data_IF_888850643186
#
_entry.id   IF_888850643186
#
_cell.length_a   1.000
_cell.length_b   1.000
_cell.length_c   1.000
_cell.angle_alpha   90.00
_cell.angle_beta   90.00
_cell.angle_gamma   90.00
#
_symmetry.space_group_name_H-M   'P 1'
#
loop_
_entity.id
_entity.type
_entity.pdbx_description
1 polymer ?
#
# COMPACT_ATOMS: atom_id res chain seq x y z
N UNK A 1 -14.69 -17.42 -22.33
CA UNK A 1 -14.10 -17.73 -20.68
C UNK A 1 -13.38 -16.60 -20.30
N UNK A 2 -11.89 -16.57 -19.86
CA UNK A 2 -11.86 -15.16 -19.32
C UNK A 2 -11.67 -13.32 -19.30
N UNK A 3 -12.11 -13.50 -20.89
CA UNK A 3 -12.28 -12.43 -21.15
C UNK A 3 -13.82 -11.82 -21.00
N UNK A 4 -14.49 -12.49 -20.80
CA UNK A 4 -16.19 -12.66 -20.57
C UNK A 4 -16.45 -12.95 -19.07
N UNK A 5 -15.64 -13.45 -18.12
CA UNK A 5 -15.94 -13.24 -16.47
C UNK A 5 -16.27 -12.00 -16.35
N UNK A 6 -15.46 -10.36 -16.66
CA UNK A 6 -15.10 -9.30 -16.37
C UNK A 6 -16.17 -8.74 -16.71
N UNK A 7 -17.21 -9.03 -17.87
CA UNK A 7 -18.08 -7.62 -18.23
C UNK A 7 -19.46 -8.89 -17.75
N UNK A 8 -19.44 -10.00 -17.75
CA UNK A 8 -20.38 -10.26 -16.58
C UNK A 8 -20.44 -10.36 -15.10
N UNK A 9 -19.25 -10.11 -14.19
CA UNK A 9 -19.05 -9.67 -13.24
C UNK A 9 -19.55 -8.45 -12.78
N UNK A 10 -19.24 -7.23 -13.64
CA UNK A 10 -19.54 -5.67 -14.31
C UNK A 10 -20.98 -6.14 -13.81
N UNK A 11 -21.95 -6.78 -14.81
CA UNK A 11 -23.49 -6.52 -15.35
C UNK A 11 -23.95 -6.97 -13.78
N UNK A 12 -23.53 -8.29 -13.02
CA UNK A 12 -23.97 -8.48 -12.35
C UNK A 12 -23.78 -7.56 -10.62
N UNK A 13 -22.92 -6.87 -10.95
CA UNK A 13 -22.52 -5.59 -9.78
C UNK A 13 -23.42 -4.47 -9.79
N UNK A 14 -23.74 -4.38 -10.82
CA UNK A 14 -24.62 -3.48 -11.23
C UNK A 14 -25.61 -3.37 -11.69
N UNK A 15 -26.18 -4.60 -11.56
CA UNK A 15 -27.90 -4.89 -11.36
C UNK A 15 -27.60 -5.13 -9.64
N UNK A 16 -27.21 -5.43 -9.07
CA UNK A 16 -27.24 -5.94 -7.40
C UNK A 16 -26.91 -4.14 -6.85
N UNK A 17 -26.42 -3.73 -7.45
CA UNK A 17 -26.03 -1.69 -6.50
C UNK A 17 -27.05 -1.31 -6.91
N UNK A 18 -27.42 -0.82 -8.49
CA UNK A 18 -27.99 -0.04 -8.88
C UNK A 18 -29.60 -0.19 -9.31
N UNK A 19 -29.67 -1.35 -9.80
CA UNK A 19 -30.81 -1.77 -10.11
C UNK A 19 -31.63 -2.86 -8.93
N UNK A 20 -30.85 -3.00 -7.89
CA UNK A 20 -31.53 -3.75 -6.41
C UNK A 20 -32.10 -5.56 -6.94
N UNK A 21 -31.66 -5.92 -8.23
CA UNK A 21 -31.98 -7.44 -8.47
C UNK A 21 -31.27 -8.37 -7.26
N UNK A 22 -32.48 -8.54 -6.35
CA UNK A 22 -32.13 -9.86 -5.52
C UNK A 22 -31.28 -11.19 -6.01
N UNK A 23 -31.71 -11.54 -7.04
CA UNK A 23 -31.13 -12.49 -7.86
C UNK A 23 -29.45 -12.13 -7.81
N UNK A 24 -29.32 -10.72 -8.83
CA UNK A 24 -28.08 -10.76 -8.71
C UNK A 24 -26.74 -10.36 -7.58
N UNK A 25 -27.93 -10.12 -6.72
CA UNK A 25 -27.10 -9.88 -5.12
C UNK A 25 -26.63 -11.58 -4.88
N UNK A 26 -27.66 -12.82 -4.87
CA UNK A 26 -27.42 -14.03 -4.75
C UNK A 26 -26.03 -14.40 -5.74
N UNK A 27 -26.30 -14.14 -7.03
CA UNK A 27 -25.48 -14.62 -7.82
C UNK A 27 -23.64 -13.81 -7.34
N UNK A 28 -23.79 -12.66 -7.45
CA UNK A 28 -22.72 -11.79 -6.23
C UNK A 28 -21.97 -12.65 -5.01
N UNK A 29 -23.03 -13.79 -4.51
CA UNK A 29 -21.91 -14.11 -2.88
C UNK A 29 -21.67 -15.03 -3.25
N UNK A 30 -22.18 -16.01 -4.53
CA UNK A 30 -21.66 -16.83 -4.50
C UNK A 30 -20.87 -17.58 -6.10
N UNK A 31 -20.19 -16.69 -6.71
CA UNK A 31 -19.34 -16.61 -7.88
C UNK A 31 -18.83 -17.82 -8.14
N UNK A 32 -18.29 -18.45 -6.91
CA UNK A 32 -17.25 -19.63 -7.31
C UNK A 32 -18.10 -20.86 -7.00
N UNK A 33 -19.20 -21.03 -7.04
CA UNK A 33 -19.81 -22.22 -6.49
C UNK A 33 -21.17 -22.19 -7.64
N UNK A 34 -21.07 -21.45 -8.85
CA UNK A 34 -22.10 -21.83 -9.65
C UNK A 34 -21.57 -22.58 -10.53
N UNK A 35 -23.24 -23.12 -11.01
CA UNK A 35 -22.67 -24.06 -11.91
C UNK A 35 -22.74 -23.24 -13.14
N UNK A 36 -22.17 -23.72 -14.48
CA UNK A 36 -22.13 -23.19 -15.03
C UNK A 36 -23.28 -22.94 -16.71
N UNK A 37 -24.34 -23.70 -15.92
CA UNK A 37 -25.50 -23.20 -16.61
C UNK A 37 -26.92 -22.54 -16.10
N UNK A 38 -26.55 -22.43 -14.83
CA UNK A 38 -27.22 -20.98 -14.05
C UNK A 38 -27.26 -19.91 -14.66
N UNK A 39 -25.57 -20.15 -14.47
CA UNK A 39 -24.77 -19.21 -15.15
C UNK A 39 -25.14 -18.20 -16.31
N UNK A 40 -25.25 -19.33 -17.34
CA UNK A 40 -25.77 -18.59 -18.85
C UNK A 40 -27.05 -18.44 -19.14
N UNK A 41 -27.67 -19.07 -17.82
CA UNK A 41 -29.62 -19.17 -18.18
C UNK A 41 -30.08 -17.45 -17.54
N UNK A 42 -28.93 -17.13 -16.46
CA UNK A 42 -29.23 -15.33 -16.20
C UNK A 42 -29.00 -14.33 -17.00
N UNK A 43 -27.72 -14.55 -17.79
CA UNK A 43 -27.45 -14.09 -18.56
C UNK A 43 -28.04 -13.85 -20.04
N UNK A 44 -28.84 -14.62 -20.28
CA UNK A 44 -29.37 -14.71 -21.52
C UNK A 44 -31.21 -14.59 -21.47
N UNK A 45 -31.06 -14.24 -20.15
CA UNK A 45 -32.68 -13.80 -19.99
C UNK A 45 -32.92 -12.12 -20.16
N UNK A 46 -34.17 -11.53 -20.90
CA UNK A 46 -34.48 -9.89 -21.37
C UNK A 46 -34.47 -9.40 -20.11
N UNK A 47 -34.67 -9.95 -19.11
CA UNK A 47 -35.66 -8.90 -17.78
C UNK A 47 -34.02 -8.95 -17.31
N UNK A 48 -33.01 -9.46 -17.53
CA UNK A 48 -31.76 -8.49 -17.15
C UNK A 48 -31.35 -7.37 -17.40
N UNK A 49 -31.71 -7.46 -19.17
CA UNK A 49 -31.47 -6.33 -19.97
C UNK A 49 -32.59 -5.38 -19.85
N UNK A 50 -33.98 -5.58 -19.84
CA UNK A 50 -35.00 -4.61 -19.47
C UNK A 50 -34.57 -3.72 -18.01
N UNK A 51 -33.76 -4.72 -17.17
CA UNK A 51 -33.86 -4.11 -15.64
C UNK A 51 -32.48 -2.94 -16.01
N UNK A 52 -31.65 -3.28 -16.53
CA UNK A 52 -30.42 -2.33 -16.83
C UNK A 52 -30.47 -1.14 -17.96
N UNK A 53 -31.35 -1.50 -18.79
CA UNK A 53 -32.17 -0.35 -20.00
C UNK A 53 -32.67 0.61 -19.05
N UNK A 54 -33.79 0.12 -18.03
CA UNK A 54 -34.57 0.83 -17.62
C UNK A 54 -33.67 1.89 -16.75
N UNK A 55 -33.02 1.20 -15.85
CA UNK A 55 -31.48 2.02 -14.94
C UNK A 55 -30.54 2.95 -15.88
N UNK A 56 -30.35 2.54 -17.24
CA UNK A 56 -28.94 3.32 -17.65
C UNK A 56 -29.83 4.76 -18.47
N UNK A 57 -30.92 4.06 -19.00
CA UNK A 57 -31.58 5.25 -19.74
C UNK A 57 -32.56 6.48 -19.38
N UNK A 58 -32.70 5.95 -17.72
CA UNK A 58 -34.27 6.31 -17.14
C UNK A 58 -35.36 6.55 -17.98
N UNK A 59 -36.10 4.93 -18.30
CA UNK A 59 -36.72 5.37 -18.93
C UNK A 59 -37.41 3.73 -18.72
N UNK A 60 -39.07 3.39 -18.80
CA UNK A 60 -39.49 2.38 -18.59
C UNK A 60 -40.10 1.67 -20.07
N UNK A 61 -39.49 0.60 -20.15
CA UNK A 61 -39.47 -0.19 -21.25
C UNK A 61 -39.52 -1.53 -21.22
N UNK A 62 -40.35 -1.98 -21.79
CA UNK A 62 -39.73 -4.11 -22.44
C UNK A 62 -39.56 -4.37 -23.44
N UNK A 63 -38.63 -3.44 -24.27
CA UNK A 63 -37.84 -3.64 -25.34
C UNK A 63 -36.75 -2.84 -25.49
N UNK A 64 -35.30 -3.72 -24.72
CA UNK A 64 -34.33 -3.06 -24.15
C UNK A 64 -33.60 -2.86 -25.49
N UNK A 65 -33.98 -3.90 -26.72
CA UNK A 65 -32.98 -3.57 -28.15
C UNK A 65 -33.18 -2.19 -28.51
N UNK A 66 -34.61 -1.83 -28.65
CA UNK A 66 -35.24 -1.09 -29.56
C UNK A 66 -34.30 0.61 -28.61
N UNK A 67 -34.27 0.52 -27.07
CA UNK A 67 -33.68 1.72 -27.17
C UNK A 67 -31.96 2.11 -27.33
N UNK A 68 -31.58 0.59 -27.07
CA UNK A 68 -30.17 0.47 -27.42
C UNK A 68 -29.89 1.48 -29.27
N UNK A 69 -30.96 0.48 -29.93
CA UNK A 69 -30.83 1.02 -30.87
C UNK A 69 -30.90 2.64 -31.58
N UNK A 70 -32.16 3.16 -30.83
CA UNK A 70 -32.37 4.77 -30.69
C UNK A 70 -31.55 5.71 -30.63
N UNK A 71 -30.61 4.91 -29.49
CA UNK A 71 -29.04 5.79 -28.96
C UNK A 71 -28.07 5.34 -29.59
N UNK A 72 -28.14 4.51 -30.46
CA UNK A 72 -26.73 4.18 -31.63
C UNK A 72 -25.82 3.80 -31.02
N UNK A 73 -26.44 2.49 -29.79
CA UNK A 73 -25.25 1.26 -29.80
C UNK A 73 -25.50 -0.03 -29.83
N UNK A 74 -26.34 -0.51 -30.46
CA UNK A 74 -26.11 -1.66 -30.88
C UNK A 74 -26.25 -2.14 -32.31
N UNK A 75 -26.24 -1.41 -33.02
CA UNK A 75 -26.76 -1.06 -35.02
C UNK A 75 -26.98 -2.39 -35.42
N UNK A 76 -26.79 -3.43 -35.30
CA UNK A 76 -26.53 -4.30 -36.43
C UNK A 76 -26.85 -6.09 -35.53
N UNK A 77 -27.48 -5.57 -34.27
CA UNK A 77 -28.39 -7.07 -33.56
C UNK A 77 -29.41 -6.59 -33.46
N UNK A 78 -30.56 -7.67 -32.78
CA UNK A 78 -32.22 -7.48 -33.04
C UNK A 78 -32.35 -8.41 -31.65
N UNK A 79 -33.61 -8.42 -31.61
CA UNK A 79 -34.06 -8.81 -29.77
C UNK A 79 -34.11 -10.71 -29.78
N UNK A 80 -33.74 -10.90 -31.40
CA UNK A 80 -33.31 -12.78 -31.46
C UNK A 80 -32.55 -13.18 -30.86
N UNK A 81 -31.59 -12.54 -29.95
CA UNK A 81 -30.68 -13.14 -29.17
C UNK A 81 -30.80 -13.29 -28.42
N UNK A 82 -32.15 -13.33 -27.86
CA UNK A 82 -32.75 -14.04 -26.04
C UNK A 82 -33.75 -14.96 -26.75
N UNK A 83 -33.82 -15.61 -27.95
CA UNK A 83 -34.38 -16.81 -28.31
C UNK A 83 -33.47 -17.83 -27.55
N UNK A 84 -34.28 -18.28 -27.31
CA UNK A 84 -33.78 -19.70 -26.09
C UNK A 84 -32.70 -21.11 -27.26
N UNK A 85 -33.12 -21.07 -28.32
CA UNK A 85 -32.59 -21.43 -29.31
C UNK A 85 -30.96 -20.93 -29.45
N UNK A 86 -30.70 -19.62 -29.35
CA UNK A 86 -29.79 -19.23 -30.09
C UNK A 86 -28.52 -18.47 -29.23
N UNK A 87 -27.96 -19.26 -28.22
CA UNK A 87 -27.02 -18.52 -27.27
C UNK A 87 -25.99 -18.63 -27.67
N UNK A 88 -25.35 -17.59 -28.17
CA UNK A 88 -24.29 -17.21 -28.94
C UNK A 88 -23.46 -16.22 -27.35
N UNK A 89 -22.29 -16.91 -27.08
CA UNK A 89 -21.53 -16.15 -25.84
C UNK A 89 -21.14 -14.64 -26.56
N UNK A 90 -20.55 -14.72 -28.06
CA UNK A 90 -19.58 -13.60 -28.69
C UNK A 90 -20.82 -12.53 -28.67
N UNK A 91 -22.31 -12.96 -29.28
CA UNK A 91 -23.53 -11.85 -29.15
C UNK A 91 -23.48 -11.14 -27.82
N UNK A 92 -23.68 -12.14 -27.02
CA UNK A 92 -24.00 -11.48 -25.66
C UNK A 92 -22.72 -10.70 -25.45
N UNK A 93 -21.47 -10.97 -25.19
CA UNK A 93 -20.64 -10.21 -24.77
C UNK A 93 -20.97 -8.81 -25.43
N UNK A 94 -20.59 -8.78 -26.52
CA UNK A 94 -20.88 -7.40 -27.36
C UNK A 94 -22.08 -7.04 -27.33
N UNK A 95 -23.12 -7.25 -27.05
CA UNK A 95 -24.48 -6.68 -26.10
C UNK A 95 -23.92 -6.07 -24.95
N UNK A 96 -23.50 -6.78 -23.80
CA UNK A 96 -22.54 -6.51 -22.35
C UNK A 96 -21.94 -5.51 -23.02
N UNK A 97 -20.67 -5.32 -23.92
CA UNK A 97 -20.01 -3.72 -24.07
C UNK A 97 -20.93 -2.78 -24.35
N UNK A 98 -21.99 -2.87 -25.08
CA UNK A 98 -22.93 -1.95 -25.69
C UNK A 98 -23.50 -1.00 -24.75
N UNK A 99 -23.90 -2.28 -22.83
CA UNK A 99 -24.17 -1.48 -22.11
C UNK A 99 -23.33 -0.62 -21.24
N UNK A 100 -22.28 -1.26 -21.35
CA UNK A 100 -21.10 -0.81 -20.77
C UNK A 100 -20.79 0.47 -21.24
N UNK A 101 -20.41 0.67 -22.60
CA UNK A 101 -20.81 2.27 -23.19
C UNK A 101 -21.62 3.32 -22.73
N UNK A 102 -23.00 2.68 -23.17
CA UNK A 102 -24.30 3.63 -22.80
C UNK A 102 -24.41 3.76 -21.25
N UNK A 103 -23.80 2.62 -20.18
CA UNK A 103 -23.52 3.21 -18.90
C UNK A 103 -22.27 4.43 -18.88
N UNK A 104 -21.22 4.30 -19.35
CA UNK A 104 -20.00 5.41 -19.22
C UNK A 104 -20.68 6.18 -20.01
N UNK A 105 -21.47 6.87 -20.43
CA UNK A 105 -22.10 8.09 -21.27
C UNK A 105 -22.74 8.55 -20.50
N UNK A 106 -23.76 7.85 -19.71
CA UNK A 106 -24.83 8.64 -19.10
C UNK A 106 -24.81 8.43 -17.33
N UNK A 107 -24.03 7.36 -16.93
CA UNK A 107 -24.10 7.15 -15.52
C UNK A 107 -22.67 7.43 -14.84
N UNK A 108 -22.20 8.48 -15.64
CA UNK A 108 -20.54 8.37 -15.57
C UNK A 108 -20.47 9.77 -13.84
N UNK A 109 -20.11 9.77 -12.55
CA UNK A 109 -20.54 10.45 -11.72
C UNK A 109 -19.87 12.10 -11.65
N UNK A 110 -20.71 12.37 -12.29
CA UNK A 110 -20.11 14.16 -13.32
C UNK A 110 -20.43 15.41 -12.23
N UNK A 111 -20.89 15.26 -11.12
CA UNK A 111 -21.21 15.83 -10.04
C UNK A 111 -19.95 16.31 -8.82
N UNK A 112 -19.36 14.63 -9.24
CA UNK A 112 -18.24 14.49 -8.20
C UNK A 112 -16.27 14.83 -8.86
N UNK A 113 -16.69 14.64 -10.36
CA UNK A 113 -15.50 15.37 -11.38
C UNK A 113 -15.41 16.61 -11.55
N UNK A 114 -16.62 17.21 -11.73
CA UNK A 114 -16.90 18.79 -11.48
C UNK A 114 -16.19 19.28 -10.54
N UNK A 115 -16.26 18.67 -9.45
CA UNK A 115 -15.40 18.78 -8.05
C UNK A 115 -14.37 19.17 -7.70
N UNK A 116 -13.33 18.01 -8.52
CA UNK A 116 -11.98 17.75 -8.68
C UNK A 116 -11.53 17.96 -9.84
N UNK A 117 -12.06 18.08 -11.18
CA UNK A 117 -11.56 18.81 -12.43
C UNK A 117 -11.79 19.89 -12.53
N UNK A 118 -13.00 20.53 -12.18
CA UNK A 118 -13.53 21.89 -12.76
C UNK A 118 -14.45 21.61 -13.83
N UNK A 119 -15.83 22.72 -13.70
CA UNK A 119 -17.05 22.45 -14.52
C UNK A 119 -16.30 22.51 -16.15
N UNK A 120 -16.02 23.14 -16.56
CA UNK A 120 -15.81 23.68 -17.96
C UNK A 120 -14.74 22.47 -18.50
N UNK A 121 -13.43 22.07 -18.24
CA UNK A 121 -13.08 20.80 -18.37
C UNK A 121 -13.49 19.76 -18.66
N UNK A 122 -14.95 19.25 -17.49
CA UNK A 122 -15.97 17.82 -18.06
C UNK A 122 -16.55 18.09 -18.55
N UNK A 123 -17.24 19.32 -19.23
CA UNK A 123 -18.52 19.42 -19.91
C UNK A 123 -17.67 19.89 -21.24
N UNK A 124 -16.12 20.33 -21.59
CA UNK A 124 -15.92 19.94 -22.92
C UNK A 124 -15.15 18.99 -23.47
N UNK A 125 -15.06 18.02 -22.44
CA UNK A 125 -15.00 16.95 -22.91
C UNK A 125 -15.77 16.17 -23.26
N UNK A 126 -16.73 15.75 -24.56
CA UNK A 126 -17.75 15.04 -24.84
C UNK A 126 -17.53 13.11 -24.65
N UNK A 127 -16.21 12.90 -24.79
CA UNK A 127 -15.85 11.73 -24.68
C UNK A 127 -15.63 11.11 -22.97
N UNK A 128 -16.10 9.75 -22.78
CA UNK A 128 -15.89 9.45 -21.20
C UNK A 128 -14.68 9.26 -20.65
N UNK A 129 -13.80 8.51 -21.84
CA UNK A 129 -12.18 8.48 -21.64
C UNK A 129 -11.66 9.26 -21.41
N UNK A 130 -11.43 10.42 -22.12
CA UNK A 130 -11.09 11.58 -21.67
C UNK A 130 -11.14 12.25 -20.81
N UNK A 131 -12.64 12.28 -20.10
CA UNK A 131 -12.86 12.76 -18.88
C UNK A 131 -12.31 12.10 -17.54
N UNK A 132 -12.35 10.99 -17.84
CA UNK A 132 -12.27 9.63 -16.73
C UNK A 132 -9.92 9.96 -16.26
N UNK A 133 -9.50 10.22 -17.89
CA UNK A 133 -8.11 10.67 -18.14
C UNK A 133 -7.65 12.05 -17.45
N UNK A 134 -8.13 13.01 -17.49
CA UNK A 134 -8.82 14.54 -17.31
C UNK A 134 -8.50 14.17 -15.20
N UNK A 135 -9.47 13.84 -15.22
CA UNK A 135 -9.46 13.61 -13.70
C UNK A 135 -8.18 12.62 -12.91
N UNK A 136 -7.71 11.59 -13.51
CA UNK A 136 -6.68 11.13 -13.15
C UNK A 136 -5.24 12.11 -13.07
N UNK A 137 -5.33 12.70 -14.15
CA UNK A 137 -3.85 13.74 -14.60
C UNK A 137 -4.06 14.55 -13.43
N UNK A 138 -5.12 14.97 -13.28
CA UNK A 138 -5.80 15.93 -11.78
C UNK A 138 -5.48 15.41 -10.57
N UNK A 139 -5.78 14.38 -10.40
CA UNK A 139 -4.87 13.61 -9.14
C UNK A 139 -3.75 13.39 -9.09
N UNK A 140 -3.27 13.39 -10.19
CA UNK A 140 -1.41 13.00 -10.50
C UNK A 140 -0.78 14.09 -10.60
N UNK A 141 -1.21 15.41 -10.66
CA UNK A 141 -0.42 16.50 -11.30
C UNK A 141 0.53 16.82 -10.09
N UNK A 142 0.96 16.13 -8.69
CA UNK A 142 1.97 16.52 -7.82
C UNK A 142 2.95 15.72 -8.33
N UNK A 143 2.82 14.81 -8.99
CA UNK A 143 3.78 13.70 -9.21
C UNK A 143 4.65 14.41 -10.63
N UNK A 144 5.82 15.16 -10.16
CA UNK A 144 5.99 15.52 -11.58
C UNK A 144 6.80 14.43 -12.96
N UNK A 145 7.23 13.79 -11.93
CA UNK A 145 7.66 12.31 -12.63
C UNK A 145 6.83 11.48 -13.64
N UNK A 146 5.73 11.27 -13.22
CA UNK A 146 4.77 10.57 -14.15
C UNK A 146 4.11 11.30 -15.31
N UNK A 147 4.06 10.67 -16.92
CA UNK A 147 3.33 11.21 -18.25
C UNK A 147 1.72 11.02 -17.49
N UNK A 148 1.27 12.54 -18.16
CA UNK A 148 0.31 12.31 -18.48
C UNK A 148 -0.72 11.57 -19.08
N UNK A 149 -1.75 11.18 -18.68
CA UNK A 149 -2.70 9.78 -19.57
C UNK A 149 -3.37 10.76 -20.10
N UNK A 150 -3.53 10.39 -21.40
CA UNK A 150 -3.91 10.31 -22.63
C UNK A 150 -5.11 9.22 -23.10
N UNK A 151 -4.45 7.86 -22.62
CA UNK A 151 -5.62 7.09 -22.77
C UNK A 151 -5.57 5.77 -21.86
N UNK A 152 -6.49 4.66 -21.57
CA UNK A 152 -6.74 4.13 -20.86
C UNK A 152 -5.94 2.54 -21.17
N UNK A 153 -4.73 2.41 -21.01
CA UNK A 153 -4.48 1.25 -21.42
C UNK A 153 -4.99 -0.05 -21.00
N UNK A 154 -4.63 -1.23 -21.21
CA UNK A 154 -4.96 -2.43 -20.45
C UNK A 154 -4.33 -2.68 -19.53
N UNK A 155 -3.35 -2.36 -19.08
CA UNK A 155 -2.35 -2.40 -17.97
C UNK A 155 -1.99 -1.30 -17.30
N UNK A 156 -3.60 -0.39 -17.06
CA UNK A 156 -3.22 0.84 -16.58
C UNK A 156 -3.87 0.21 -14.76
N UNK A 157 -4.17 -0.41 -14.22
CA UNK A 157 -4.46 -0.98 -13.07
C UNK A 157 -2.62 -1.58 -12.64
N UNK A 158 -1.70 -1.87 -13.66
CA UNK A 158 -0.62 -1.84 -12.93
C UNK A 158 0.54 -1.16 -13.08
N UNK A 159 -0.32 0.15 -13.08
CA UNK A 159 0.68 1.69 -13.51
C UNK A 159 0.86 2.21 -11.64
N UNK A 160 2.03 3.43 -12.37
CA UNK A 160 2.50 4.01 -11.31
C UNK A 160 1.18 5.10 -10.77
N UNK A 161 0.42 5.76 -12.38
CA UNK A 161 -0.48 6.48 -12.34
C UNK A 161 -1.72 6.45 -10.91
N UNK A 162 -2.16 4.73 -11.31
CA UNK A 162 -3.30 4.26 -10.74
C UNK A 162 -2.95 4.04 -8.98
N UNK A 163 -1.32 3.86 -8.68
CA UNK A 163 -0.97 3.88 -7.31
C UNK A 163 -1.50 5.62 -6.68
N UNK A 164 -0.78 6.43 -7.90
CA UNK A 164 -0.43 7.55 -7.36
C UNK A 164 -1.92 8.06 -6.62
N UNK A 165 -2.78 7.90 -7.88
CA UNK A 165 -4.40 7.77 -7.94
C UNK A 165 -4.71 7.46 -6.38
N UNK A 166 -4.92 6.79 -6.52
CA UNK A 166 -4.92 6.02 -5.03
C UNK A 166 -4.39 6.75 -3.97
N UNK A 167 -3.32 6.75 -3.99
CA UNK A 167 -2.83 7.50 -3.01
C UNK A 167 -3.07 9.18 -2.51
N UNK A 168 -4.06 9.67 -3.76
CA UNK A 168 -3.91 11.18 -3.64
C UNK A 168 -5.68 11.20 -2.69
N UNK A 169 -6.50 10.12 -2.44
CA UNK A 169 -7.14 9.91 -1.50
C UNK A 169 -6.83 9.44 -0.35
N UNK A 170 -6.15 8.27 -0.33
CA UNK A 170 -6.07 7.38 0.98
C UNK A 170 -4.94 7.94 1.70
N UNK A 171 -4.04 8.57 1.31
CA UNK A 171 -2.14 8.96 1.90
C UNK A 171 -1.63 7.68 2.63
N UNK A 172 -2.04 6.87 1.88
CA UNK A 172 -1.27 5.42 2.53
C UNK A 172 0.00 5.34 1.51
N UNK A 173 1.34 5.80 2.20
CA UNK A 173 2.38 5.22 2.04
C UNK A 173 3.34 4.35 1.32
N UNK A 174 2.41 3.25 1.49
CA UNK A 174 2.57 2.03 0.72
C UNK A 174 2.70 1.98 -0.88
N UNK A 175 1.91 2.87 -0.75
CA UNK A 175 1.09 3.27 -2.56
C UNK A 175 2.35 3.47 -3.61
N UNK A 176 3.20 4.93 -2.43
CA UNK A 176 4.10 5.49 -3.02
C UNK A 176 5.92 4.53 -3.46
N UNK A 177 5.72 2.98 -3.07
CA UNK A 177 6.81 2.43 -3.11
C UNK A 177 6.54 2.09 -4.62
N UNK A 178 7.06 2.17 -6.09
CA UNK A 178 6.70 1.67 -7.44
C UNK A 178 7.75 0.01 -7.41
N UNK A 179 7.02 -0.50 -7.27
CA UNK A 179 7.45 -2.04 -7.81
C UNK A 179 7.01 -2.57 -9.60
N UNK A 180 7.14 -4.17 -10.10
CA UNK A 180 6.99 -4.43 -10.96
C UNK A 180 5.18 -4.06 -11.25
N UNK A 181 4.58 -4.19 -12.60
CA UNK A 181 2.70 -4.30 -12.87
C UNK A 181 2.20 -5.14 -12.04
N UNK A 182 2.29 -6.23 -11.84
CA UNK A 182 1.94 -7.52 -10.75
C UNK A 182 1.70 -6.99 -9.72
N UNK A 183 2.62 -6.70 -8.96
CA UNK A 183 3.13 -6.03 -7.38
C UNK A 183 2.17 -4.77 -7.40
N UNK A 184 2.06 -3.91 -8.08
CA UNK A 184 1.10 -2.59 -8.35
C UNK A 184 -0.28 -3.03 -8.73
N UNK A 185 -0.35 -3.79 -9.14
CA UNK A 185 -2.30 -4.14 -9.32
C UNK A 185 -2.38 -4.63 -8.09
N UNK A 186 -1.59 -5.67 -7.69
CA UNK A 186 -2.10 -6.64 -6.28
C UNK A 186 -2.09 -5.75 -5.33
N UNK A 187 -1.49 -4.31 -4.92
CA UNK A 187 -1.32 -3.57 -3.87
C UNK A 187 -2.66 -2.44 -4.34
N UNK A 188 -2.58 -2.07 -5.63
CA UNK A 188 -4.16 -1.31 -5.59
C UNK A 188 -5.39 -2.31 -5.63
N UNK A 189 -5.23 -3.13 -6.12
CA UNK A 189 -7.13 -3.56 -6.24
C UNK A 189 -7.09 -3.97 -4.54
N UNK A 190 -6.43 -4.18 -3.61
CA UNK A 190 -6.07 -4.99 -2.35
C UNK A 190 -6.69 -3.86 -1.67
N UNK A 191 -6.10 -1.94 -2.08
CA UNK A 191 -6.23 -0.71 -1.10
C UNK A 191 -7.94 -0.96 -2.42
N UNK A 192 -7.98 -1.03 -3.01
CA UNK A 192 -9.63 -0.77 -3.73
C UNK A 192 -10.35 -1.51 -2.85
N UNK A 193 -10.42 -2.82 -2.61
CA UNK A 193 -10.92 -3.58 -1.95
C UNK A 193 -11.17 -3.12 -0.20
N UNK A 194 -10.57 -2.38 0.42
CA UNK A 194 -10.80 -1.72 1.78
C UNK A 194 -11.27 -0.94 1.68
N UNK A 195 -11.68 -0.05 1.22
CA UNK A 195 -12.73 1.09 0.34
C UNK A 195 -14.06 0.92 0.14
N UNK A 196 -13.84 -0.57 -0.32
CA UNK A 196 -15.49 -1.51 -0.59
C UNK A 196 -15.46 -1.03 -2.32
N UNK A 197 -14.79 -0.56 -2.92
CA UNK A 197 -14.88 -0.31 -4.15
C UNK A 197 -14.81 -2.22 -5.04
N UNK A 198 -16.08 -2.43 -5.80
CA UNK A 198 -16.31 -3.89 -5.98
C UNK A 198 -14.94 -4.54 -7.62
N UNK A 199 -14.01 -5.60 -7.03
CA UNK A 199 -13.60 -5.62 -8.48
C UNK A 199 -14.27 -6.51 -9.38
N UNK A 200 -14.31 -6.05 -10.52
CA UNK A 200 -14.75 -6.94 -11.60
C UNK A 200 -13.69 -7.83 -12.35
N UNK A 201 -12.25 -8.21 -11.53
CA UNK A 201 -11.24 -8.96 -12.00
C UNK A 201 -10.17 -9.51 -10.90
N UNK A 202 -9.51 -10.13 -10.54
CA UNK A 202 -8.27 -10.57 -9.79
C UNK A 202 -6.88 -9.74 -10.33
N UNK A 203 -5.79 -9.80 -9.94
CA UNK A 203 -4.47 -9.25 -9.80
C UNK A 203 -4.21 -10.02 -10.58
N UNK A 204 -4.22 -11.35 -10.44
CA UNK A 204 -3.41 -12.62 -11.52
C UNK A 204 -3.59 -11.97 -13.14
N UNK A 205 -5.02 -11.66 -13.18
CA UNK A 205 -5.62 -11.14 -14.80
C UNK A 205 -5.75 -9.63 -14.50
N UNK A 206 -5.08 -8.67 -13.98
CA UNK A 206 -4.97 -7.19 -13.87
C UNK A 206 -5.37 -6.26 -15.23
N UNK A 207 -4.44 -6.94 -16.66
CA UNK A 207 -4.59 -6.91 -17.67
C UNK A 207 -6.04 -7.17 -18.50
N UNK A 208 -6.73 -5.84 -18.78
CA UNK A 208 -8.00 -6.45 -19.00
C UNK A 208 -8.66 -4.98 -20.46
N UNK A 209 -9.58 -5.09 -20.59
CA UNK A 209 -10.19 -4.19 -21.90
C UNK A 209 -10.06 -2.78 -21.51
N UNK A 210 -9.63 -1.74 -21.65
CA UNK A 210 -10.27 -0.06 -21.55
C UNK A 210 -11.39 0.36 -21.28
N UNK A 211 -12.51 -1.07 -21.76
CA UNK A 211 -13.53 -0.95 -21.11
C UNK A 211 -14.27 -1.19 -19.84
N UNK A 212 -13.56 -2.22 -19.97
CA UNK A 212 -13.67 -3.03 -18.12
C UNK A 212 -12.75 -2.02 -17.11
N UNK A 213 -12.13 -1.55 -17.76
CA UNK A 213 -11.07 -0.50 -16.63
C UNK A 213 -11.74 1.12 -16.38
N UNK A 214 -12.13 1.17 -17.45
CA UNK A 214 -13.45 2.57 -17.19
C UNK A 214 -14.63 2.14 -16.21
N UNK A 215 -15.14 1.32 -16.95
CA UNK A 215 -16.36 1.02 -15.85
C UNK A 215 -16.04 0.40 -14.28
N UNK A 216 -14.68 0.18 -14.20
CA UNK A 216 -14.40 0.30 -12.82
C UNK A 216 -14.13 1.50 -12.05
N UNK A 217 -13.35 2.33 -12.67
CA UNK A 217 -12.95 3.73 -12.24
C UNK A 217 -14.08 3.99 -12.14
N UNK A 218 -15.37 4.28 -12.81
CA UNK A 218 -16.57 4.94 -13.09
C UNK A 218 -17.17 4.51 -11.64
N UNK A 219 -17.05 3.39 -10.73
CA UNK A 219 -17.39 3.07 -9.81
C UNK A 219 -16.05 3.82 -8.73
N UNK A 220 -14.99 3.23 -9.05
CA UNK A 220 -14.35 4.13 -7.96
C UNK A 220 -14.23 5.64 -7.77
N UNK A 221 -14.31 6.44 -8.76
CA UNK A 221 -14.77 7.58 -9.03
C UNK A 221 -15.98 8.58 -7.47
N UNK A 222 -16.90 7.08 -7.81
CA UNK A 222 -17.79 7.58 -6.70
C UNK A 222 -17.94 7.30 -5.16
N UNK A 223 -16.92 6.00 -5.00
CA UNK A 223 -16.55 5.74 -3.94
C UNK A 223 -15.19 6.08 -3.32
N UNK A 224 -14.20 6.89 -3.82
CA UNK A 224 -13.25 7.08 -3.33
C UNK A 224 -13.47 9.01 -2.59
N UNK A 225 -14.82 9.41 -3.66
CA UNK A 225 -15.08 11.09 -3.45
C UNK A 225 -15.75 10.75 -1.58
N UNK A 226 -16.12 9.42 -1.22
CA UNK A 226 -16.53 9.43 -0.03
C UNK A 226 -15.96 9.37 0.80
N UNK A 227 -14.16 9.16 0.35
CA UNK A 227 -13.08 8.99 1.62
C UNK A 227 -13.32 10.26 2.32
N UNK A 228 -13.48 10.19 3.53
CA UNK A 228 -12.97 11.41 4.24
C UNK A 228 -11.26 11.85 4.10
N UNK A 229 -10.95 12.94 3.29
CA UNK A 229 -9.54 12.78 3.42
C UNK A 229 -9.12 13.05 4.76
N UNK A 230 -7.91 12.50 4.97
CA UNK A 230 -7.29 12.85 6.11
C UNK A 230 -6.87 14.45 6.11
N UNK A 231 -7.05 14.99 7.43
CA UNK A 231 -6.70 16.17 7.39
C UNK A 231 -4.83 16.66 6.58
N UNK A 232 -5.08 17.76 5.83
CA UNK A 232 -4.19 18.07 5.28
C UNK A 232 -2.79 18.15 6.09
N UNK A 233 -1.56 17.22 5.93
CA UNK A 233 -0.15 17.38 7.04
C UNK A 233 -0.13 18.78 7.36
N UNK A 234 0.42 19.23 8.54
CA UNK A 234 0.19 20.62 8.65
C UNK A 234 1.60 21.64 7.45
N UNK A 235 1.42 22.30 6.81
CA UNK A 235 2.20 23.03 5.90
C UNK A 235 3.68 22.89 7.08
N UNK A 236 4.59 22.43 6.49
CA UNK A 236 6.25 22.74 6.90
C UNK A 236 6.91 24.28 6.67
N UNK A 237 6.48 24.74 7.52
CA UNK A 237 7.03 26.15 7.50
C UNK A 237 8.43 26.37 7.61
N UNK A 238 8.89 27.51 7.38
CA UNK A 238 10.41 27.77 7.17
C UNK A 238 11.00 27.72 8.43
N UNK A 239 10.70 27.71 9.25
CA UNK A 239 10.87 27.70 10.75
C UNK A 239 10.96 26.33 10.82
N UNK A 240 10.38 25.34 10.46
CA UNK A 240 10.46 23.80 10.76
C UNK A 240 11.46 23.47 9.95
N UNK A 241 11.64 23.64 8.82
CA UNK A 241 12.47 23.49 7.52
C UNK A 241 14.27 23.91 8.33
N UNK A 242 13.98 24.77 9.14
CA UNK A 242 15.46 25.20 9.74
C UNK A 242 15.81 24.52 10.90
N UNK A 243 14.87 24.40 11.72
CA UNK A 243 14.36 23.31 12.89
C UNK A 243 15.22 22.05 12.89
N UNK A 244 14.56 21.16 11.73
CA UNK A 244 15.25 19.94 11.38
C UNK A 244 16.81 20.24 10.37
N UNK A 245 17.16 21.01 9.66
CA UNK A 245 17.93 21.39 9.04
C UNK A 245 19.26 21.16 10.61
N UNK A 246 18.57 22.17 11.29
CA UNK A 246 19.47 22.28 12.71
C UNK A 246 19.74 20.99 14.39
N UNK A 247 18.70 20.43 13.62
CA UNK A 247 19.09 19.21 14.74
C UNK A 247 19.89 18.16 13.74
N UNK A 248 19.47 17.91 12.33
CA UNK A 248 20.09 16.99 11.69
C UNK A 248 22.07 17.48 11.98
N UNK A 249 22.27 18.59 11.82
CA UNK A 249 23.45 19.69 12.37
C UNK A 249 23.67 18.95 13.55
N UNK A 250 23.48 19.18 14.78
CA UNK A 250 23.46 18.54 15.92
C UNK A 250 23.99 17.27 16.34
N UNK A 251 23.14 16.01 15.66
CA UNK A 251 22.99 15.32 15.46
C UNK A 251 24.32 14.61 14.89
N UNK A 252 24.55 15.47 13.71
CA UNK A 252 26.23 14.91 12.91
C UNK A 252 26.90 15.51 13.77
N UNK A 253 27.30 16.25 14.70
CA UNK A 253 28.82 16.76 15.57
C UNK A 253 28.43 15.77 16.87
N UNK A 254 27.42 15.35 17.41
CA UNK A 254 27.24 14.19 18.52
C UNK A 254 27.60 12.85 17.86
N UNK A 255 27.61 12.32 16.88
CA UNK A 255 27.77 11.07 16.09
C UNK A 255 29.60 11.01 15.82
N UNK A 256 30.11 12.61 15.45
CA UNK A 256 30.92 12.28 14.70
C UNK A 256 32.19 12.54 16.41
N UNK A 257 31.41 13.33 17.79
CA UNK A 257 32.34 13.36 19.16
C UNK A 257 32.25 11.66 19.58
N UNK A 258 31.27 10.80 19.19
CA UNK A 258 31.12 9.69 19.41
C UNK A 258 32.50 8.96 19.08
N UNK A 259 32.22 9.13 17.75
CA UNK A 259 33.46 8.24 16.68
C UNK A 259 34.73 8.54 17.51
N UNK A 260 34.95 9.72 17.95
CA UNK A 260 36.21 10.17 18.35
C UNK A 260 36.75 9.30 20.04
N UNK A 261 35.69 9.66 20.28
CA UNK A 261 35.74 8.87 21.77
C UNK A 261 35.43 7.18 21.63
N UNK A 262 35.27 6.50 20.48
CA UNK A 262 35.33 5.36 20.59
C UNK A 262 36.78 4.96 19.78
N UNK A 263 37.22 5.81 19.04
CA UNK A 263 38.74 5.90 18.39
C UNK A 263 39.62 5.98 19.77
N UNK A 264 39.51 6.80 20.62
CA UNK A 264 40.34 6.52 21.88
C UNK A 264 39.96 5.45 22.42
N UNK A 265 39.00 5.21 23.13
CA UNK A 265 38.62 3.95 24.07
C UNK A 265 39.37 2.71 23.16
N UNK A 266 39.42 2.74 21.68
CA UNK A 266 39.79 1.59 20.97
C UNK A 266 41.36 1.56 21.22
N UNK A 267 41.97 2.39 21.12
CA UNK A 267 43.36 2.72 21.38
C UNK A 267 43.81 2.22 22.94
N UNK A 268 43.20 2.67 24.00
CA UNK A 268 43.56 2.24 25.17
C UNK A 268 43.31 0.59 25.43
N UNK A 269 42.16 0.77 25.02
CA UNK A 269 41.84 -1.52 24.84
C UNK A 269 42.93 -1.82 24.40
N UNK A 270 43.54 -1.64 23.26
CA UNK A 270 44.90 -1.80 22.23
C UNK A 270 45.76 -1.81 23.05
N UNK A 271 46.13 -0.95 23.85
CA UNK A 271 47.29 -0.72 24.81
C UNK A 271 47.10 -1.41 26.14
N UNK A 272 46.57 -1.58 27.07
CA UNK A 272 46.22 -2.05 27.77
C UNK A 272 46.16 -3.65 27.07
N UNK A 273 45.47 -4.22 26.54
CA UNK A 273 46.13 -5.71 25.14
C UNK A 273 47.04 -5.95 24.90
N UNK A 274 48.10 -5.36 24.69
CA UNK A 274 49.53 -5.13 24.33
C UNK A 274 50.48 -4.89 25.22
N UNK A 275 49.87 -4.68 26.83
CA UNK A 275 50.27 -4.18 27.91
C UNK A 275 50.44 -5.96 28.32
N UNK A 276 49.07 -6.31 28.52
CA UNK A 276 48.70 -7.95 29.08
C UNK A 276 49.55 -9.00 28.35
N UNK A 277 49.53 -9.34 27.32
CA UNK A 277 50.73 -9.86 26.07
C UNK A 277 52.05 -10.10 26.56
N UNK A 278 52.25 -8.63 26.49
CA UNK A 278 54.15 -8.09 26.98
C UNK A 278 54.42 -8.69 28.71
N UNK A 279 53.45 -8.81 29.39
CA UNK A 279 53.82 -9.12 30.90
C UNK A 279 53.43 -10.83 30.84
N UNK A 280 55.06 -10.85 31.04
CA UNK A 280 55.24 -12.78 31.11
C UNK A 280 54.93 -12.62 32.90
N UNK A 281 53.94 -14.05 32.57
CA UNK A 281 53.51 -14.06 33.99
C UNK A 281 54.88 -14.60 34.87
N UNK A 282 54.66 -14.11 36.22
CA UNK A 282 55.77 -14.39 37.15
C UNK A 282 55.41 -16.22 37.25
N UNK A 283 56.84 -16.24 37.00
CA UNK A 283 57.40 -17.88 37.02
C UNK A 283 57.30 -17.97 38.48
N UNK A 284 55.95 -18.26 38.75
CA UNK A 284 56.76 -18.46 40.59
C UNK A 284 57.25 -20.26 40.88
N UNK A 285 58.32 -19.93 41.44
CA UNK A 285 59.16 -21.05 41.32
C UNK A 285 58.42 -21.40 43.01
N UNK A 286 57.61 -22.22 43.21
CA UNK A 286 57.95 -23.03 44.50
C UNK A 286 58.09 -24.47 44.10
N UNK A 287 59.38 -24.62 44.82
CA UNK A 287 59.59 -26.08 44.56
C UNK A 287 58.98 -26.90 45.11
N UNK A 288 58.28 -27.91 44.57
CA UNK A 288 57.90 -29.58 45.19
C UNK A 288 57.09 -29.57 46.17
N UNK A 289 55.96 -29.97 46.09
CA UNK A 289 55.78 -31.44 46.12
C UNK A 289 54.46 -31.95 45.20
N UNK A 290 54.61 -33.60 44.71
CA UNK A 290 54.55 -33.91 43.75
C UNK A 290 52.78 -34.81 44.11
N UNK A 291 52.33 -34.50 42.73
CA UNK A 291 51.36 -35.38 42.78
C UNK A 291 51.34 -35.41 40.97
N UNK A 292 51.18 -36.49 40.95
CA UNK A 292 51.22 -37.19 39.31
C UNK A 292 49.19 -36.25 38.65
N UNK A 293 48.94 -36.99 37.30
CA UNK A 293 48.73 -35.97 36.47
C UNK A 293 47.52 -37.09 36.10
N UNK A 294 46.70 -35.82 35.24
CA UNK A 294 45.58 -35.97 34.21
C UNK A 294 45.58 -35.17 33.17
N UNK A 295 45.90 -35.39 32.09
CA UNK A 295 46.03 -34.94 30.89
C UNK A 295 44.64 -35.33 30.07
N UNK A 296 43.72 -35.32 29.22
CA UNK A 296 43.96 -33.91 28.12
C UNK A 296 42.56 -33.58 28.00
N UNK A 297 42.23 -31.83 27.65
CA UNK A 297 41.66 -31.79 26.28
C UNK A 297 42.11 -30.36 25.53
N UNK A 298 42.65 -30.21 25.09
CA UNK A 298 43.22 -28.84 24.11
C UNK A 298 42.53 -28.90 22.86
N UNK A 299 41.14 -28.23 22.23
CA UNK A 299 41.18 -28.18 21.05
C UNK A 299 42.03 -26.82 20.22
N UNK A 300 42.10 -27.11 18.92
CA UNK A 300 43.00 -26.97 18.06
C UNK A 300 42.69 -25.17 17.80
N UNK A 301 43.97 -24.21 17.13
CA UNK A 301 43.22 -23.11 16.39
C UNK A 301 43.58 -23.56 15.22
N UNK A 302 43.28 -23.20 14.04
CA UNK A 302 43.86 -22.75 12.83
C UNK A 302 43.35 -21.21 12.38
N UNK A 303 44.53 -20.33 12.27
CA UNK A 303 44.99 -19.82 10.77
C UNK A 303 44.08 -18.19 10.77
N UNK A 304 44.56 -16.88 10.75
CA UNK A 304 44.96 -16.28 10.25
C UNK A 304 44.02 -15.26 8.70
N UNK A 305 44.47 -14.24 8.35
CA UNK A 305 45.87 -13.34 8.18
C UNK A 305 45.52 -11.82 8.72
N UNK A 306 45.85 -10.99 9.17
CA UNK A 306 47.52 -11.05 9.37
C UNK A 306 47.84 -8.73 8.89
N UNK A 307 48.07 -8.04 10.07
CA UNK A 307 48.43 -6.80 9.63
C UNK A 307 49.68 -6.63 9.89
N UNK A 308 50.41 -5.59 9.43
CA UNK A 308 51.65 -5.10 8.93
C UNK A 308 52.76 -4.70 10.29
N UNK A 309 53.94 -4.60 10.35
CA UNK A 309 54.72 -4.00 11.91
C UNK A 309 54.91 -2.35 11.30
N UNK A 310 54.68 -1.06 12.37
CA UNK A 310 54.55 -0.52 12.08
C UNK A 310 55.50 0.52 13.00
N UNK A 311 57.06 0.50 12.07
CA UNK A 311 58.14 1.20 12.87
C UNK A 311 57.79 2.58 13.44
N UNK A 312 58.95 2.60 14.44
CA UNK A 312 59.06 3.90 15.15
C UNK A 312 58.88 5.31 14.78
N UNK A 313 58.09 5.87 15.84
CA UNK A 313 57.50 7.23 16.38
C UNK A 313 58.27 7.63 17.44
N UNK A 314 59.01 7.90 17.18
CA UNK A 314 59.87 8.76 18.43
C UNK A 314 58.87 9.95 19.13
N UNK A 315 59.15 9.54 20.24
CA UNK A 315 58.11 10.33 21.15
C UNK A 315 58.59 12.36 21.08
N UNK A 316 57.99 12.90 21.07
CA UNK A 316 58.01 14.66 21.14
C UNK A 316 56.53 14.88 21.30
N UNK A 317 55.88 14.74 22.16
CA UNK A 317 54.85 15.82 22.69
C UNK A 317 55.31 16.38 24.66
N UNK A 318 54.98 17.57 24.56
CA UNK A 318 55.62 18.15 25.83
C UNK A 318 54.29 17.50 27.16
N UNK A 319 54.57 17.43 28.28
CA UNK A 319 53.92 17.44 29.33
C UNK A 319 53.34 19.09 29.52
N UNK A 320 52.14 18.65 29.48
CA UNK A 320 51.06 20.03 29.71
C UNK A 320 49.52 19.28 30.02
N UNK A 321 49.06 18.93 31.09
CA UNK A 321 48.09 17.87 31.60
C UNK A 321 47.08 19.31 32.25
N UNK A 322 45.91 19.77 31.91
CA UNK A 322 45.25 20.88 32.41
C UNK A 322 44.49 19.92 33.59
N UNK A 323 44.83 19.85 34.78
CA UNK A 323 44.29 19.60 36.37
C UNK A 323 42.71 19.90 36.15
N UNK A 324 42.10 19.33 35.50
CA UNK A 324 40.38 19.12 35.79
C UNK A 324 39.85 17.88 35.80
N UNK A 325 40.42 16.73 36.34
CA UNK A 325 39.02 15.72 36.53
C UNK A 325 37.72 16.44 37.45
N UNK A 326 37.10 16.43 36.91
CA UNK A 326 35.92 16.68 37.87
C UNK A 326 35.60 14.89 38.53
N UNK A 327 35.05 14.88 39.38
CA UNK A 327 34.75 13.40 39.81
C UNK A 327 32.96 13.77 39.29
N UNK A 328 32.45 13.07 38.59
CA UNK A 328 31.00 12.51 38.57
C UNK A 328 30.50 11.10 39.15
N UNK A 329 30.49 11.24 40.52
CA UNK A 329 28.95 10.51 40.93
C UNK A 329 28.31 9.95 40.33
N UNK A 330 28.02 8.81 39.97
CA UNK A 330 27.27 8.47 39.07
C UNK A 330 26.51 7.62 40.71
N UNK A 331 25.19 8.75 41.02
CA UNK A 331 24.17 8.29 41.41
C UNK A 331 22.85 7.19 40.79
N UNK A 332 22.65 6.51 40.45
CA UNK A 332 21.54 5.55 40.34
C UNK A 332 20.62 5.50 41.45
N UNK A 333 19.15 6.10 40.52
CA UNK A 333 18.11 5.76 41.59
C UNK A 333 17.79 4.96 42.38
N UNK A 334 17.57 5.00 43.62
CA UNK A 334 16.85 3.50 44.36
C UNK A 334 15.66 2.85 43.86
N UNK A 335 14.93 4.06 43.24
CA UNK A 335 13.65 3.41 42.43
C UNK A 335 13.58 2.10 41.09
N UNK A 336 14.96 1.90 40.74
CA UNK A 336 15.40 1.02 39.29
C UNK A 336 15.66 -0.29 40.28
N UNK A 337 15.27 -0.23 41.72
CA UNK A 337 15.57 -1.58 42.52
C UNK A 337 14.99 -2.63 43.25
N UNK A 338 13.45 -2.19 43.01
CA UNK A 338 12.32 -3.07 43.80
C UNK A 338 11.46 -3.06 42.27
N UNK A 339 11.68 -4.06 41.89
CA UNK A 339 10.24 -4.94 41.54
C UNK A 339 10.46 -6.53 41.02
N UNK A 340 10.68 -7.47 41.58
CA UNK A 340 10.50 -8.83 41.74
C UNK A 340 9.88 -8.99 42.88
N UNK A 341 8.81 -9.76 42.83
CA UNK A 341 8.40 -10.89 43.70
C UNK A 341 6.79 -10.14 45.17
N UNK A 342 5.72 -10.52 44.28
CA UNK A 342 4.50 -11.34 45.08
C UNK A 342 4.09 -10.65 46.24
N UNK A 343 2.87 -10.85 46.52
CA UNK A 343 1.95 -10.94 47.11
C UNK A 343 0.89 -10.01 47.70
N UNK A 344 -0.36 -10.97 47.65
CA UNK A 344 -2.17 -10.27 47.71
C UNK A 344 -2.12 -9.47 49.12
N UNK A 345 -2.80 -8.92 48.84
CA UNK A 345 -4.34 -9.04 49.27
C UNK A 345 -5.26 -7.70 49.79
N UNK A 346 -6.81 -7.69 49.71
CA UNK A 346 -7.80 -7.47 50.06
C UNK A 346 -8.45 -5.72 49.58
N UNK A 347 -9.50 -6.06 48.78
CA UNK A 347 -10.08 -5.28 48.66
C UNK A 347 -11.52 -4.62 49.85
N UNK A 348 -11.36 -3.48 50.64
CA UNK A 348 -12.71 -3.89 50.65
C UNK A 348 -13.72 -2.50 49.91
N UNK A 349 -15.06 -2.77 49.07
CA UNK A 349 -16.22 -2.25 48.99
C UNK A 349 -16.91 -0.91 48.96
N UNK A 350 -17.53 -0.96 48.04
CA UNK A 350 -19.13 0.04 48.04
C UNK A 350 -19.09 1.49 47.29
N UNK A 351 -19.75 1.53 45.94
CA UNK A 351 -20.67 2.16 45.64
C UNK A 351 -21.12 3.08 45.34
N UNK A 352 -22.13 4.17 45.00
CA UNK A 352 -21.74 4.96 43.74
C UNK A 352 -22.54 6.17 44.02
N UNK A 353 -22.25 7.54 43.34
CA UNK A 353 -23.35 8.93 43.25
C UNK A 353 -23.71 9.05 41.98
N UNK A 354 -24.28 9.49 41.47
CA UNK A 354 -25.16 10.17 40.30
C UNK A 354 -25.20 11.44 40.14
N UNK A 355 -24.98 12.09 39.34
CA UNK A 355 -26.21 13.88 39.04
C UNK A 355 -25.06 15.20 39.07
N UNK A 356 -24.70 15.57 37.69
CA UNK A 356 -25.59 16.43 37.81
C UNK A 356 -25.55 16.48 35.75
#
# INVERSE_FOLDING_TARGET
MKKSKAHFLWLLYTLSDKCNDTKAKELCQNLDAMDSQEFLGYFSDIKTYILLTNYIFDVNTDAPIDILHNHGYYRYGDASIFAKSNFDEIAFINLIECYMWASLDRKIPTNVLVKKVGRTKVFSLNDPEAIICSWINTCCSTYTKLRPVTSISQYFIGSNQFRALLYSYTRDESLLQYSDPKTNAEISLRTCSTYGIKQTFEYENYQQSPLVIMCFLVDAIAKLDSIKPLPRPRTISRMDMQRIEKNISDTKKEVESLKIRCGVLANDVNLIAARLVRMKRPSTSISAVKSKPQLPVQMQFPDGPGLPPLHDLQSDIPDDRPKSALHVKWEIPVEMLSNRGGGKLKDPQSSPVESL
#
